data_IF_871307599665
#
_entry.id   IF_871307599665
#
_cell.length_a   1.000
_cell.length_b   1.000
_cell.length_c   1.000
_cell.angle_alpha   90.00
_cell.angle_beta   90.00
_cell.angle_gamma   90.00
#
_symmetry.space_group_name_H-M   'P 1'
#
loop_
_entity.id
_entity.type
_entity.pdbx_description
1 polymer ?
#
# COMPACT_ATOMS: atom_id res chain seq x y z
N UNK A 1 3.87 -33.97 -9.28
CA UNK A 1 5.31 -33.23 -10.08
C UNK A 1 4.05 -31.75 -9.70
N UNK A 2 5.18 -30.69 -9.73
CA UNK A 2 4.73 -29.48 -10.14
C UNK A 2 4.90 -29.38 -11.07
N UNK A 3 3.78 -28.38 -11.60
CA UNK A 3 4.03 -28.12 -13.14
C UNK A 3 4.80 -27.17 -13.39
N UNK A 4 5.16 -26.61 -15.01
CA UNK A 4 6.25 -26.31 -15.23
C UNK A 4 5.86 -24.56 -15.02
N UNK A 5 6.41 -23.52 -14.59
CA UNK A 5 5.78 -21.61 -14.70
C UNK A 5 4.73 -21.68 -15.75
N UNK A 6 4.98 -21.44 -17.15
CA UNK A 6 4.17 -21.47 -18.35
C UNK A 6 3.09 -22.16 -17.99
N UNK A 7 2.83 -23.74 -17.71
CA UNK A 7 1.36 -24.49 -17.32
C UNK A 7 0.73 -23.90 -16.37
N UNK A 8 1.21 -23.33 -15.38
CA UNK A 8 1.34 -22.44 -14.02
C UNK A 8 -0.08 -21.61 -14.20
N UNK A 9 0.83 -20.57 -15.01
CA UNK A 9 -0.66 -19.11 -15.52
C UNK A 9 -1.63 -19.39 -16.25
N UNK A 10 -2.07 -21.10 -17.29
CA UNK A 10 -2.49 -21.32 -18.07
C UNK A 10 -4.03 -22.02 -17.51
N UNK A 11 -3.67 -22.55 -16.35
CA UNK A 11 -4.97 -23.32 -15.59
C UNK A 11 -5.18 -22.28 -14.27
N UNK A 12 -4.43 -21.14 -14.06
CA UNK A 12 -4.36 -20.35 -13.28
C UNK A 12 -5.71 -19.19 -14.00
N UNK A 13 -5.41 -18.75 -15.36
CA UNK A 13 -6.35 -18.17 -16.53
C UNK A 13 -7.57 -18.66 -16.17
N UNK A 14 -7.73 -19.70 -16.37
CA UNK A 14 -8.43 -21.00 -16.38
C UNK A 14 -9.65 -20.80 -15.49
N UNK A 15 -9.27 -20.69 -14.13
CA UNK A 15 -9.96 -20.72 -12.92
C UNK A 15 -10.30 -19.36 -13.17
N UNK A 16 -10.23 -18.29 -13.23
CA UNK A 16 -9.96 -17.23 -13.18
C UNK A 16 -11.51 -16.68 -14.34
N UNK A 17 -11.36 -17.24 -15.77
CA UNK A 17 -12.37 -17.14 -15.99
C UNK A 17 -13.67 -18.05 -15.84
N UNK A 18 -13.62 -19.23 -15.42
CA UNK A 18 -14.76 -19.57 -14.62
C UNK A 18 -15.25 -19.36 -13.18
N UNK A 19 -14.95 -18.54 -12.24
CA UNK A 19 -15.35 -17.73 -11.47
C UNK A 19 -15.84 -16.15 -11.50
N UNK A 20 -15.44 -15.59 -13.01
CA UNK A 20 -16.01 -14.30 -13.57
C UNK A 20 -17.31 -14.53 -14.18
N UNK A 21 -17.69 -16.03 -14.76
CA UNK A 21 -18.43 -16.54 -15.59
C UNK A 21 -19.79 -16.93 -14.94
N UNK A 22 -19.65 -17.28 -13.66
CA UNK A 22 -20.83 -18.44 -12.85
C UNK A 22 -22.02 -19.12 -13.47
N UNK A 23 -21.24 -19.15 -14.75
CA UNK A 23 -22.14 -20.17 -15.88
C UNK A 23 -20.79 -21.56 -15.93
N UNK A 24 -21.61 -22.47 -16.22
CA UNK A 24 -21.01 -23.78 -16.60
C UNK A 24 -20.20 -23.69 -18.09
N UNK A 25 -18.84 -23.54 -18.20
CA UNK A 25 -18.11 -23.42 -19.92
C UNK A 25 -17.18 -24.63 -19.95
N UNK A 26 -17.58 -24.29 -21.57
CA UNK A 26 -17.05 -26.04 -22.10
C UNK A 26 -15.74 -25.05 -22.97
N UNK A 27 -14.41 -26.49 -23.39
CA UNK A 27 -13.64 -25.64 -24.18
C UNK A 27 -13.64 -24.88 -24.98
N UNK A 28 -14.25 -25.15 -25.70
CA UNK A 28 -14.53 -24.61 -26.97
C UNK A 28 -14.48 -22.57 -26.08
N UNK A 29 -15.59 -22.08 -25.49
CA UNK A 29 -16.02 -20.99 -25.14
C UNK A 29 -14.40 -20.49 -24.00
N UNK A 30 -13.93 -21.52 -23.62
CA UNK A 30 -12.99 -21.40 -22.56
C UNK A 30 -11.88 -20.95 -23.28
N UNK A 31 -11.66 -21.58 -24.44
CA UNK A 31 -10.59 -21.06 -25.87
C UNK A 31 -10.64 -19.65 -26.46
N UNK A 32 -11.84 -19.70 -26.57
CA UNK A 32 -12.48 -17.91 -27.03
C UNK A 32 -11.88 -16.63 -25.70
N UNK A 33 -12.30 -17.11 -24.59
CA UNK A 33 -12.10 -16.19 -23.56
C UNK A 33 -10.29 -16.00 -23.16
N UNK A 34 -9.79 -17.10 -22.87
CA UNK A 34 -8.28 -17.51 -23.01
C UNK A 34 -7.62 -16.67 -24.04
N UNK A 35 -8.18 -16.49 -25.34
CA UNK A 35 -7.39 -15.79 -26.71
C UNK A 35 -7.70 -13.96 -26.28
N UNK A 36 -9.12 -13.62 -26.05
CA UNK A 36 -9.48 -12.51 -25.46
C UNK A 36 -7.96 -12.01 -24.60
N UNK A 37 -7.84 -12.72 -23.38
CA UNK A 37 -6.89 -12.37 -22.55
C UNK A 37 -5.37 -12.90 -22.92
N UNK A 38 -4.94 -13.28 -23.91
CA UNK A 38 -3.77 -13.25 -24.43
C UNK A 38 -2.89 -14.45 -24.18
N UNK A 39 -3.59 -15.68 -24.39
CA UNK A 39 -3.58 -17.13 -24.10
C UNK A 39 -4.22 -17.70 -25.31
N UNK A 40 -3.22 -18.03 -26.00
CA UNK A 40 -4.13 -18.58 -27.33
C UNK A 40 -3.60 -20.44 -27.12
N UNK A 41 -5.26 -20.67 -27.09
CA UNK A 41 -5.02 -22.30 -27.14
C UNK A 41 -5.64 -23.01 -28.35
N UNK A 42 -5.72 -24.23 -27.68
CA UNK A 42 -6.57 -24.91 -28.89
C UNK A 42 -8.13 -25.25 -28.11
N UNK A 43 -8.91 -25.65 -28.35
CA UNK A 43 -10.23 -26.36 -27.48
C UNK A 43 -9.23 -27.81 -26.90
N UNK A 44 -8.85 -28.35 -27.63
CA UNK A 44 -7.87 -29.70 -26.86
C UNK A 44 -7.53 -29.29 -25.88
N UNK A 45 -6.49 -28.39 -26.17
CA UNK A 45 -5.47 -28.11 -25.23
C UNK A 45 -6.13 -27.72 -23.56
N UNK A 46 -7.17 -26.84 -23.85
CA UNK A 46 -7.81 -26.21 -22.97
C UNK A 46 -8.86 -27.69 -22.42
N UNK A 47 -9.05 -28.81 -23.26
CA UNK A 47 -9.59 -29.82 -22.06
C UNK A 47 -8.81 -30.86 -21.72
N UNK A 48 -7.62 -30.68 -22.02
CA UNK A 48 -6.46 -31.25 -21.21
C UNK A 48 -6.13 -30.58 -20.03
N UNK A 49 -6.31 -29.14 -19.76
CA UNK A 49 -5.79 -28.48 -18.47
C UNK A 49 -7.46 -28.63 -17.79
N UNK A 50 -8.25 -28.72 -18.56
CA UNK A 50 -10.07 -29.14 -17.54
C UNK A 50 -10.09 -30.27 -16.90
N UNK A 51 -9.48 -31.47 -17.77
CA UNK A 51 -9.52 -32.69 -16.68
C UNK A 51 -8.55 -32.33 -15.77
N UNK A 52 -6.87 -32.08 -16.04
CA UNK A 52 -6.34 -31.72 -14.59
C UNK A 52 -7.17 -30.89 -14.01
N UNK A 53 -7.77 -30.05 -13.75
CA UNK A 53 -8.38 -29.49 -12.86
C UNK A 53 -9.57 -29.79 -12.35
N UNK A 54 -10.37 -30.76 -13.07
CA UNK A 54 -11.13 -32.25 -12.29
C UNK A 54 -10.31 -33.25 -11.72
N UNK A 55 -8.94 -33.36 -11.95
CA UNK A 55 -8.26 -34.25 -10.71
C UNK A 55 -7.27 -33.71 -9.58
N UNK A 56 -7.54 -32.71 -9.97
CA UNK A 56 -6.79 -31.83 -8.54
C UNK A 56 -8.41 -31.51 -7.70
N UNK A 57 -9.14 -31.63 -8.44
CA UNK A 57 -10.47 -30.81 -7.47
C UNK A 57 -10.70 -29.53 -7.46
N UNK A 58 -10.45 -28.71 -8.56
CA UNK A 58 -10.92 -27.97 -8.74
C UNK A 58 -12.07 -27.15 -9.54
N UNK A 59 -12.53 -27.96 -10.40
CA UNK A 59 -13.58 -27.94 -11.42
C UNK A 59 -14.38 -29.03 -11.20
N UNK A 60 -15.64 -29.18 -11.38
CA UNK A 60 -16.31 -29.59 -11.92
C UNK A 60 -17.49 -30.17 -12.81
N UNK A 61 -17.71 -31.24 -13.39
CA UNK A 61 -17.99 -30.90 -14.40
C UNK A 61 -20.04 -30.94 -14.84
N UNK A 62 -20.08 -29.85 -15.54
CA UNK A 62 -21.55 -30.28 -14.95
C UNK A 62 -22.29 -30.48 -16.56
N UNK A 63 -22.41 -31.34 -16.80
CA UNK A 63 -22.83 -32.86 -17.88
C UNK A 63 -22.07 -31.96 -19.60
N UNK A 64 -22.84 -31.61 -20.16
CA UNK A 64 -22.25 -31.38 -21.45
C UNK A 64 -22.06 -29.30 -21.11
N UNK A 65 -22.37 -29.32 -20.50
CA UNK A 65 -23.03 -27.34 -20.32
C UNK A 65 -21.30 -26.89 -20.02
N UNK A 66 -20.19 -27.47 -18.93
CA UNK A 66 -18.76 -27.12 -18.71
C UNK A 66 -18.54 -27.60 -17.74
N UNK A 67 -17.71 -26.71 -17.28
CA UNK A 67 -16.89 -26.70 -15.68
C UNK A 67 -17.25 -25.90 -14.79
N UNK A 68 -17.87 -25.82 -13.72
CA UNK A 68 -17.85 -25.05 -12.71
C UNK A 68 -16.79 -24.89 -11.87
N UNK A 69 -16.55 -24.01 -10.63
CA UNK A 69 -15.43 -24.09 -9.88
C UNK A 69 -16.44 -24.66 -8.66
N UNK A 70 -15.45 -25.84 -7.74
CA UNK A 70 -15.74 -26.43 -6.50
C UNK A 70 -15.18 -25.45 -5.61
N UNK A 71 -15.40 -24.89 -3.95
CA UNK A 71 -14.90 -24.16 -3.48
C UNK A 71 -13.70 -24.16 -2.93
N UNK A 72 -12.93 -25.34 -3.37
CA UNK A 72 -11.20 -25.74 -3.48
C UNK A 72 -10.65 -24.77 -4.91
N UNK A 73 -11.59 -25.10 -6.04
CA UNK A 73 -10.94 -23.83 -7.14
C UNK A 73 -11.53 -22.83 -7.29
N UNK A 74 -12.32 -21.90 -6.25
CA UNK A 74 -12.73 -20.92 -5.99
C UNK A 74 -11.19 -19.90 -5.19
N UNK A 75 -11.25 -20.96 -3.70
CA UNK A 75 -10.28 -20.50 -2.98
C UNK A 75 -8.92 -20.46 -3.74
N UNK A 76 -8.04 -21.48 -4.30
CA UNK A 76 -7.49 -21.66 -5.77
C UNK A 76 -7.39 -20.34 -6.67
N UNK A 77 -8.46 -19.89 -7.22
CA UNK A 77 -8.39 -18.96 -8.12
C UNK A 77 -8.11 -17.43 -7.16
N UNK A 78 -8.72 -17.75 -5.99
CA UNK A 78 -8.42 -16.19 -5.06
C UNK A 78 -6.53 -16.22 -4.69
N UNK A 79 -6.41 -17.29 -4.52
CA UNK A 79 -4.70 -17.28 -3.55
C UNK A 79 -3.88 -17.25 -5.06
N UNK A 80 -4.21 -17.52 -6.45
CA UNK A 80 -3.49 -16.96 -7.50
C UNK A 80 -3.99 -15.67 -8.21
N UNK A 81 -5.08 -15.28 -7.49
CA UNK A 81 -5.02 -13.53 -7.49
C UNK A 81 -4.28 -12.85 -6.86
N UNK A 82 -3.88 -13.72 -5.29
CA UNK A 82 -2.69 -13.17 -4.54
C UNK A 82 -1.75 -12.67 -4.67
N UNK A 83 -0.84 -14.27 -5.38
CA UNK A 83 0.33 -14.54 -5.67
C UNK A 83 0.55 -13.68 -7.15
N UNK A 84 0.05 -13.00 -8.13
CA UNK A 84 0.15 -12.62 -9.11
C UNK A 84 0.18 -10.83 -8.83
N UNK A 85 -0.29 -10.36 -7.40
CA UNK A 85 -0.27 -8.92 -7.18
C UNK A 85 1.20 -9.04 -6.04
N UNK A 86 1.50 -9.86 -5.80
CA UNK A 86 2.89 -10.01 -4.84
C UNK A 86 3.91 -9.47 -5.53
N UNK A 87 3.66 -7.72 -5.47
CA UNK A 87 4.74 -7.01 -5.71
C UNK A 87 4.32 -5.67 -6.65
N UNK A 88 2.64 -5.87 -6.74
CA UNK A 88 2.03 -5.28 -7.25
C UNK A 88 2.73 -3.64 -6.47
N UNK A 89 2.13 -3.34 -5.43
CA UNK A 89 2.18 -2.42 -4.52
C UNK A 89 2.93 -1.82 -4.52
N UNK A 90 4.25 -2.23 -4.41
CA UNK A 90 5.63 -1.91 -4.32
C UNK A 90 6.37 -1.09 -5.59
N UNK A 91 5.40 -1.81 -6.78
CA UNK A 91 5.92 -1.41 -8.01
C UNK A 91 4.87 0.13 -8.62
N UNK A 92 3.78 0.04 -7.97
CA UNK A 92 3.24 1.31 -7.95
C UNK A 92 3.88 2.18 -7.31
N UNK A 93 4.23 2.08 -6.22
CA UNK A 93 4.77 2.92 -5.21
C UNK A 93 6.52 3.34 -5.56
N UNK A 94 7.07 2.27 -6.29
CA UNK A 94 8.08 2.81 -7.29
C UNK A 94 7.77 4.08 -8.51
N UNK A 95 6.77 3.50 -9.21
CA UNK A 95 6.84 5.09 -10.32
C UNK A 95 5.93 5.49 -9.53
N UNK A 96 5.45 5.98 -8.62
CA UNK A 96 5.19 7.07 -8.60
C UNK A 96 5.78 8.17 -7.52
N UNK A 97 6.94 7.19 -6.95
CA UNK A 97 8.06 7.67 -6.07
C UNK A 97 9.10 8.65 -7.59
N UNK A 98 9.36 7.66 -8.65
CA UNK A 98 9.85 8.15 -9.92
C UNK A 98 9.01 9.52 -10.73
N UNK A 99 7.65 9.95 -10.73
CA UNK A 99 6.84 10.79 -11.43
C UNK A 99 6.68 11.55 -9.94
N UNK A 100 6.94 11.90 -8.93
CA UNK A 100 6.61 12.89 -7.85
C UNK A 100 8.08 13.57 -7.90
N UNK A 101 7.48 15.32 -8.28
CA UNK A 101 8.44 16.08 -9.10
C UNK A 101 8.70 17.36 -7.49
N UNK A 102 8.32 16.83 -6.44
CA UNK A 102 8.62 17.87 -5.24
C UNK A 102 10.24 18.10 -5.37
N UNK A 103 10.93 18.87 -4.68
CA UNK A 103 11.90 19.73 -4.31
C UNK A 103 12.16 20.39 -3.00
N UNK A 104 13.09 19.64 -2.36
CA UNK A 104 13.00 20.27 -0.96
C UNK A 104 14.08 21.26 -0.81
N UNK A 105 14.20 22.17 -1.80
CA UNK A 105 14.98 22.86 -1.68
C UNK A 105 14.16 24.48 -2.21
N UNK A 106 13.28 24.61 -2.85
CA UNK A 106 12.29 24.95 -3.23
C UNK A 106 10.72 25.05 -2.93
N UNK A 107 10.50 23.90 -2.08
CA UNK A 107 9.56 23.54 -1.77
C UNK A 107 8.31 23.54 -2.92
N UNK A 108 8.39 23.56 -3.68
CA UNK A 108 7.53 23.31 -5.46
C UNK A 108 7.66 22.00 -5.96
N UNK A 109 6.35 21.63 -6.63
CA UNK A 109 6.21 20.10 -6.94
C UNK A 109 5.18 19.62 -6.79
N UNK A 110 5.43 18.04 -7.08
CA UNK A 110 4.37 17.46 -6.97
C UNK A 110 4.37 16.20 -5.82
N UNK A 111 3.93 15.60 -4.79
CA UNK A 111 3.95 14.71 -3.75
C UNK A 111 3.07 13.94 -3.92
N UNK A 112 3.20 12.70 -3.38
CA UNK A 112 2.43 11.73 -4.02
C UNK A 112 1.50 11.73 -2.35
N UNK A 113 0.14 10.85 -2.82
CA UNK A 113 -0.61 11.40 -1.99
C UNK A 113 -1.39 9.66 -1.66
N UNK A 114 -2.57 9.46 -0.89
CA UNK A 114 -3.31 8.20 -0.27
C UNK A 114 -4.78 9.58 -0.22
N UNK A 115 -5.75 8.30 -0.70
CA UNK A 115 -6.63 8.79 -0.90
C UNK A 115 -7.85 7.51 0.15
N UNK A 116 -8.21 8.60 1.11
CA UNK A 116 -8.90 7.92 2.07
C UNK A 116 -10.62 8.44 1.37
N UNK A 117 -11.49 7.55 1.81
CA UNK A 117 -12.83 7.50 1.34
C UNK A 117 -13.85 7.68 2.73
N UNK A 118 -14.61 8.58 3.28
CA UNK A 118 -15.49 8.09 4.33
C UNK A 118 -17.27 8.83 4.62
N UNK A 119 -17.77 8.38 5.22
CA UNK A 119 -19.08 8.74 4.97
C UNK A 119 -19.74 10.27 5.42
N UNK A 120 -20.31 10.99 4.72
CA UNK A 120 -20.34 12.67 4.80
C UNK A 120 -21.15 13.22 6.57
N UNK A 121 -21.17 11.78 6.79
CA UNK A 121 -22.20 12.22 8.40
C UNK A 121 -20.64 11.97 9.62
N UNK A 122 -19.88 11.34 8.63
CA UNK A 122 -18.43 10.64 10.20
C UNK A 122 -17.18 11.44 9.51
N UNK A 123 -17.16 12.85 8.96
CA UNK A 123 -16.50 13.23 8.39
C UNK A 123 -15.79 14.05 9.71
N UNK A 124 -16.36 15.25 10.01
CA UNK A 124 -16.06 15.63 11.56
C UNK A 124 -15.29 14.82 12.27
N UNK A 125 -15.94 13.75 12.65
CA UNK A 125 -15.19 13.15 13.87
C UNK A 125 -13.80 12.51 13.28
N UNK A 126 -13.78 12.00 11.95
CA UNK A 126 -12.21 11.52 10.73
C UNK A 126 -11.37 12.51 11.01
N UNK A 127 -11.68 14.20 11.00
CA UNK A 127 -10.87 15.00 11.13
C UNK A 127 -10.43 15.13 12.14
N UNK A 128 -11.29 15.32 12.93
CA UNK A 128 -10.75 15.93 14.50
C UNK A 128 -9.70 14.21 14.94
N UNK A 129 -9.91 13.28 14.60
CA UNK A 129 -8.94 12.00 14.68
C UNK A 129 -7.61 12.54 13.55
N UNK A 130 -8.06 12.78 12.65
CA UNK A 130 -6.59 13.22 11.79
C UNK A 130 -6.05 14.44 12.50
N UNK A 131 -6.55 15.90 13.51
CA UNK A 131 -5.61 16.85 13.42
C UNK A 131 -5.17 16.56 14.99
N UNK A 132 -5.50 15.40 15.57
CA UNK A 132 -5.18 14.85 16.70
C UNK A 132 -3.66 14.23 16.72
N UNK A 133 -3.52 13.48 15.25
CA UNK A 133 -2.08 13.19 14.78
C UNK A 133 -1.23 13.99 14.25
N UNK A 134 -1.81 15.06 13.44
CA UNK A 134 -0.91 16.47 13.06
C UNK A 134 -0.74 16.77 14.22
N UNK A 135 -1.58 17.56 15.53
CA UNK A 135 -1.09 17.87 16.91
C UNK A 135 0.00 17.83 17.35
N UNK A 136 0.03 16.25 17.20
CA UNK A 136 0.88 15.20 18.35
C UNK A 136 2.16 15.23 17.50
N UNK A 137 2.36 15.41 16.00
CA UNK A 137 3.54 15.17 15.39
C UNK A 137 3.85 14.05 14.81
N UNK A 138 3.20 12.90 14.60
CA UNK A 138 3.31 11.29 14.42
C UNK A 138 2.65 11.42 12.85
N UNK A 139 2.54 12.01 12.14
CA UNK A 139 1.58 12.49 10.93
C UNK A 139 3.62 12.22 9.87
N UNK A 140 3.19 11.85 8.43
CA UNK A 140 4.43 12.17 7.62
C UNK A 140 4.46 13.41 7.22
N UNK A 141 3.07 13.96 6.88
CA UNK A 141 2.92 15.59 6.98
C UNK A 141 1.72 15.60 7.84
N UNK A 142 2.07 16.75 8.69
CA UNK A 142 0.72 16.97 9.68
C UNK A 142 -0.23 18.08 9.36
N UNK A 143 -0.81 18.03 7.88
CA UNK A 143 -2.34 18.33 6.80
C UNK A 143 -2.36 17.22 6.12
N UNK A 144 -3.64 17.57 5.92
CA UNK A 144 -4.43 16.75 5.17
C UNK A 144 -5.77 17.63 3.85
N UNK A 145 -5.99 17.17 3.03
CA UNK A 145 -6.79 17.71 2.19
C UNK A 145 -8.26 17.16 2.14
N UNK A 146 -9.20 18.25 1.95
CA UNK A 146 -10.61 17.56 2.53
C UNK A 146 -10.98 17.59 0.53
N UNK A 147 -11.44 16.50 -0.10
CA UNK A 147 -11.80 16.35 -1.10
C UNK A 147 -13.29 16.64 -1.43
N UNK A 148 -13.95 16.90 -2.52
CA UNK A 148 -15.31 16.74 -2.79
C UNK A 148 -15.26 15.96 -3.91
N UNK A 149 -14.54 16.34 -4.46
CA UNK A 149 -14.48 15.99 -6.25
C UNK A 149 -13.30 15.18 -6.98
N UNK A 150 -13.60 14.02 -6.54
CA UNK A 150 -12.87 12.80 -7.33
C UNK A 150 -13.68 11.63 -7.90
N UNK A 151 -13.25 10.86 -9.06
CA UNK A 151 -13.96 10.30 -9.39
C UNK A 151 -14.39 8.93 -9.12
N UNK A 152 -12.94 8.74 -7.74
CA UNK A 152 -13.29 7.27 -7.15
C UNK A 152 -13.84 7.38 -6.13
N UNK A 153 -14.05 8.55 -5.47
CA UNK A 153 -15.11 8.68 -4.32
C UNK A 153 -16.64 8.34 -4.49
N UNK A 154 -17.20 7.37 -3.66
CA UNK A 154 -18.70 7.03 -4.12
C UNK A 154 -19.53 8.24 -3.75
N UNK A 155 -20.96 7.54 -4.33
CA UNK A 155 -22.06 8.67 -3.84
C UNK A 155 -22.07 8.99 -2.34
N UNK A 156 -22.25 9.35 -1.47
CA UNK A 156 -22.91 10.03 -0.04
C UNK A 156 -20.82 9.56 0.84
N UNK A 157 -19.99 9.84 0.13
CA UNK A 157 -19.14 9.88 0.40
C UNK A 157 -17.96 11.28 0.46
N UNK A 158 -17.25 11.58 1.10
CA UNK A 158 -15.95 12.49 1.41
C UNK A 158 -14.95 12.16 0.90
N UNK A 159 -14.03 12.42 0.25
CA UNK A 159 -12.64 12.19 0.01
C UNK A 159 -11.37 13.35 1.41
N UNK A 160 -10.49 12.14 1.93
CA UNK A 160 -9.42 12.97 2.59
C UNK A 160 -8.45 12.64 2.06
N UNK A 161 -7.62 13.39 1.60
CA UNK A 161 -5.73 13.56 1.27
C UNK A 161 -4.87 13.59 1.98
N UNK A 162 -3.98 12.78 2.15
CA UNK A 162 -2.74 12.59 3.17
C UNK A 162 -1.53 12.08 2.30
N UNK A 163 -0.74 13.56 2.53
CA UNK A 163 0.79 12.75 1.89
C UNK A 163 1.77 11.46 2.57
N UNK A 164 1.77 10.81 1.31
CA UNK A 164 2.61 9.39 1.07
C UNK A 164 3.79 9.26 1.17
N UNK A 165 4.56 8.60 2.30
CA UNK A 165 5.86 8.30 2.94
C UNK A 165 6.57 8.05 1.54
N UNK A 166 6.29 7.68 0.63
CA UNK A 166 7.01 7.76 -0.88
C UNK A 166 7.46 8.94 -1.40
N UNK A 167 6.49 9.98 -1.34
CA UNK A 167 7.60 11.26 -1.51
C UNK A 167 9.11 11.30 -1.12
N UNK A 168 9.22 11.28 0.06
CA UNK A 168 10.76 10.74 0.54
C UNK A 168 11.11 9.82 -0.91
N UNK A 169 11.07 8.87 -1.36
CA UNK A 169 11.90 7.80 -2.20
C UNK A 169 12.18 8.73 -3.78
N UNK A 170 10.88 9.64 -3.65
CA UNK A 170 11.04 10.28 -4.73
C UNK A 170 12.20 11.95 -4.82
N UNK A 171 12.09 12.27 -3.83
CA UNK A 171 13.03 13.26 -3.32
C UNK A 171 14.83 12.42 -3.24
N UNK A 172 14.63 11.36 -2.94
CA UNK A 172 16.31 11.23 -2.46
C UNK A 172 16.50 10.34 -4.27
N UNK A 173 15.91 10.03 -4.97
CA UNK A 173 15.99 9.43 -6.02
C UNK A 173 16.71 10.40 -7.09
N UNK A 174 15.85 12.01 -7.10
CA UNK A 174 16.26 12.77 -7.89
C UNK A 174 17.60 13.38 -7.03
N UNK A 175 18.24 13.36 -5.63
CA UNK A 175 18.95 13.56 -5.52
C UNK A 175 20.52 12.26 -5.76
N UNK A 176 20.19 11.81 -6.42
CA UNK A 176 20.90 10.70 -7.21
C UNK A 176 21.27 9.21 -6.04
N UNK A 177 20.48 9.26 -5.01
CA UNK A 177 20.44 8.20 -4.17
C UNK A 177 19.45 7.35 -4.42
N UNK A 178 20.00 5.97 -4.10
CA UNK A 178 19.42 4.79 -4.43
C UNK A 178 18.56 4.55 -3.42
N UNK A 179 17.32 4.24 -3.69
CA UNK A 179 16.06 4.32 -2.45
C UNK A 179 15.78 2.89 -2.69
N UNK A 180 15.47 2.21 -1.45
CA UNK A 180 14.76 0.96 -1.65
C UNK A 180 13.74 0.58 -0.43
N UNK A 181 12.13 1.08 -0.33
CA UNK A 181 11.49 1.16 0.31
C UNK A 181 11.17 -0.42 0.78
N UNK A 182 11.93 -1.29 2.00
CA UNK A 182 12.16 -2.31 2.36
C UNK A 182 10.85 -3.15 3.06
N UNK A 183 10.70 -2.05 4.30
CA UNK A 183 9.51 -2.61 5.26
C UNK A 183 8.10 -1.49 5.53
N UNK A 184 7.31 -2.17 5.81
CA UNK A 184 6.16 -1.15 6.71
C UNK A 184 6.09 -1.93 8.61
N UNK A 185 6.47 -1.46 9.05
CA UNK A 185 6.44 -1.52 10.53
C UNK A 185 5.98 -0.69 11.57
N UNK A 186 5.61 -1.38 12.74
CA UNK A 186 4.82 -0.93 14.27
C UNK A 186 5.98 -0.57 14.75
N UNK A 187 5.60 0.68 15.08
CA UNK A 187 7.08 1.66 15.57
C UNK A 187 6.55 2.07 17.29
N UNK A 188 6.92 1.34 18.31
CA UNK A 188 6.85 1.52 19.63
C UNK A 188 7.03 3.20 20.04
N UNK A 189 6.30 3.82 20.58
CA UNK A 189 7.07 5.26 21.32
C UNK A 189 6.46 5.16 22.64
N UNK A 190 7.82 5.67 23.34
CA UNK A 190 7.49 6.65 24.81
C UNK A 190 7.45 7.52 25.33
N UNK A 191 7.09 8.30 26.39
CA UNK A 191 7.24 9.58 26.96
C UNK A 191 8.27 10.12 26.78
N UNK A 192 9.45 8.72 27.28
CA UNK A 192 11.08 9.36 27.47
C UNK A 192 11.48 9.53 25.90
N UNK A 193 11.24 9.51 24.97
CA UNK A 193 11.58 9.40 23.38
C UNK A 193 12.48 8.22 22.93
N UNK A 194 11.92 7.30 23.79
CA UNK A 194 13.09 5.77 22.78
C UNK A 194 11.80 5.18 21.76
N UNK A 195 11.98 4.50 21.17
CA UNK A 195 11.60 4.48 19.62
C UNK A 195 11.98 2.95 19.22
N UNK A 196 11.28 2.03 18.86
CA UNK A 196 11.75 0.78 18.32
C UNK A 196 10.56 0.07 17.43
N UNK A 197 11.01 -0.95 16.39
CA UNK A 197 10.58 -1.67 15.69
C UNK A 197 9.56 -3.05 16.91
N UNK A 198 8.59 -3.38 16.71
CA UNK A 198 7.41 -4.53 17.64
C UNK A 198 7.61 -5.33 16.28
N UNK A 199 7.49 -4.91 15.19
CA UNK A 199 6.94 -6.16 13.74
C UNK A 199 7.42 -5.10 12.63
N UNK A 200 8.01 -6.27 11.48
CA UNK A 200 8.15 -5.63 10.16
C UNK A 200 7.67 -6.36 8.68
N UNK A 201 7.00 -5.83 8.35
CA UNK A 201 6.51 -6.56 7.00
C UNK A 201 7.21 -5.87 5.85
N UNK A 202 7.73 -7.46 4.55
CA UNK A 202 9.02 -6.69 3.93
C UNK A 202 7.15 -6.63 2.58
N UNK A 203 7.98 -5.41 1.84
CA UNK A 203 7.14 -4.58 0.94
C UNK A 203 7.26 -5.63 -0.39
N UNK A 204 8.63 -6.31 -0.79
CA UNK A 204 8.39 -6.56 -2.12
C UNK A 204 7.62 -8.55 -1.99
N UNK A 205 7.22 -9.36 -0.61
CA UNK A 205 6.70 -10.35 -0.52
C UNK A 205 5.14 -9.59 -0.35
N UNK A 206 4.60 -9.07 -0.32
CA UNK A 206 3.09 -8.33 -0.56
C UNK A 206 1.86 -8.42 -1.47
N UNK A 207 1.27 -8.58 -1.12
CA UNK A 207 0.11 -8.42 -2.26
C UNK A 207 -0.58 -7.02 -1.99
N UNK A 208 -0.56 -6.81 -0.66
CA UNK A 208 -1.21 -5.36 0.18
C UNK A 208 -0.70 -4.83 0.61
N UNK A 209 -0.90 -3.12 0.56
CA UNK A 209 -0.23 -2.40 1.22
C UNK A 209 0.18 -2.75 3.03
N UNK A 210 1.05 -3.30 3.95
CA UNK A 210 1.52 -4.08 4.86
C UNK A 210 0.94 -2.63 6.07
N UNK A 211 0.87 -1.32 5.68
CA UNK A 211 0.43 -0.51 6.88
C UNK A 211 -1.37 -0.38 6.94
N UNK A 212 -1.47 -0.64 5.57
CA UNK A 212 -3.42 -0.79 6.05
C UNK A 212 -3.78 -2.44 6.92
N UNK A 213 -2.80 -3.17 6.84
CA UNK A 213 -2.95 -4.79 7.43
C UNK A 213 -2.18 -4.33 8.78
N UNK A 214 -1.57 -3.59 9.17
CA UNK A 214 -1.59 -3.40 10.95
C UNK A 214 -2.62 -2.76 11.76
N UNK A 215 -3.16 -1.96 10.85
CA UNK A 215 -4.60 -0.30 11.04
C UNK A 215 -6.04 -2.00 11.26
N UNK A 216 -5.89 -2.62 9.88
CA UNK A 216 -7.26 -3.40 9.95
C UNK A 216 -7.14 -4.85 10.77
N UNK A 217 -6.09 -4.83 11.06
CA UNK A 217 -5.67 -6.20 12.26
C UNK A 217 -5.94 -5.25 13.72
N UNK A 218 -6.20 -4.21 14.33
CA UNK A 218 -6.27 -3.79 15.26
C UNK A 218 -4.28 -3.76 16.24
N UNK A 219 -3.33 -3.72 14.95
CA UNK A 219 -2.27 -3.57 15.99
C UNK A 219 -1.49 -2.13 16.12
N UNK A 220 -1.78 -1.20 16.13
CA UNK A 220 -1.94 -0.27 16.48
C UNK A 220 -2.05 0.35 17.63
N UNK A 221 -1.73 1.16 18.18
CA UNK A 221 -2.51 2.11 19.54
C UNK A 221 -2.08 3.96 19.22
N UNK A 222 -2.48 4.51 18.02
CA UNK A 222 -2.29 5.34 17.49
C UNK A 222 -2.93 6.40 19.01
N UNK A 223 -4.03 6.33 19.05
CA UNK A 223 -4.93 7.15 19.88
C UNK A 223 -4.23 7.31 21.21
N UNK A 224 -3.54 6.11 21.74
CA UNK A 224 -2.84 6.12 23.15
C UNK A 224 -1.48 7.29 22.76
N UNK A 225 -0.92 6.77 21.46
CA UNK A 225 0.64 7.26 20.81
C UNK A 225 -0.19 8.90 21.42
N UNK A 226 -1.08 9.35 20.40
CA UNK A 226 -1.10 11.16 20.57
C UNK A 226 -2.25 11.77 21.50
N UNK A 227 -2.33 10.82 22.59
CA UNK A 227 -3.14 11.34 23.82
C UNK A 227 -2.11 11.73 24.94
N UNK A 228 -1.08 10.60 24.81
CA UNK A 228 -0.12 10.57 26.22
C UNK A 228 1.14 10.39 25.91
N UNK A 229 1.56 10.22 24.23
CA UNK A 229 3.01 10.37 23.90
C UNK A 229 3.36 8.87 24.23
N UNK A 230 3.18 7.92 24.48
CA UNK A 230 3.10 6.37 24.95
C UNK A 230 2.16 5.52 23.67
N UNK A 231 2.58 4.74 22.63
CA UNK A 231 1.87 3.93 21.93
C UNK A 231 2.76 3.58 21.06
N UNK A 232 2.22 3.11 19.85
CA UNK A 232 2.12 1.86 18.77
C UNK A 232 1.86 2.65 17.51
N UNK A 233 2.62 3.45 16.91
CA UNK A 233 2.42 3.90 15.21
C UNK A 233 2.87 2.96 14.23
N UNK A 234 2.91 3.93 13.46
CA UNK A 234 3.27 3.42 12.23
C UNK A 234 4.69 3.98 10.97
N UNK A 235 5.41 3.58 10.58
CA UNK A 235 6.45 3.34 10.22
C UNK A 235 7.03 2.98 8.73
N UNK A 236 7.46 3.76 7.68
CA UNK A 236 8.09 2.70 7.13
C UNK A 236 9.66 3.28 7.05
N UNK A 237 10.57 1.89 6.76
CA UNK A 237 11.80 1.54 6.63
C UNK A 237 12.29 1.53 5.05
N UNK A 238 13.52 2.54 4.96
CA UNK A 238 14.01 1.83 3.61
C UNK A 238 15.52 2.11 3.87
N UNK A 239 16.00 1.15 3.23
CA UNK A 239 17.38 1.06 2.90
C UNK A 239 17.86 2.05 1.82
N UNK A 240 19.34 2.98 2.04
CA UNK A 240 20.09 3.73 1.05
C UNK A 240 21.56 3.03 1.39
N UNK A 241 22.35 3.35 0.57
CA UNK A 241 23.92 3.82 0.41
C UNK A 241 24.03 4.14 1.44
N UNK A 242 25.07 3.63 2.53
CA UNK A 242 25.43 3.64 3.98
C UNK A 242 26.03 5.25 3.57
N UNK A 243 27.33 5.24 2.49
CA UNK A 243 27.85 6.34 2.24
C UNK A 243 26.90 7.67 2.17
N UNK A 244 25.65 7.58 2.02
CA UNK A 244 24.58 8.83 1.16
C UNK A 244 23.80 9.88 2.72
N UNK A 245 24.52 8.91 3.80
CA UNK A 245 24.34 9.49 5.10
C UNK A 245 24.08 10.99 4.91
N UNK A 246 25.12 12.21 5.04
CA UNK A 246 25.33 13.69 4.57
C UNK A 246 24.16 13.95 3.66
N UNK A 247 23.94 13.45 2.78
CA UNK A 247 22.85 13.85 1.79
C UNK A 247 21.49 13.56 1.99
N UNK A 248 20.98 12.68 2.63
CA UNK A 248 20.24 12.20 3.74
C UNK A 248 19.19 13.03 4.41
N UNK A 249 20.57 13.27 5.50
CA UNK A 249 20.76 14.33 6.45
C UNK A 249 19.58 16.14 6.15
N UNK A 250 20.58 16.21 5.19
CA UNK A 250 20.54 17.18 4.35
C UNK A 250 19.09 17.25 3.81
N UNK A 251 18.25 16.36 2.96
CA UNK A 251 17.62 16.20 2.32
C UNK A 251 16.15 16.13 3.55
N UNK A 252 16.70 15.40 4.87
CA UNK A 252 15.82 15.39 5.77
C UNK A 252 15.01 16.66 6.05
N UNK A 253 16.61 17.67 6.55
CA UNK A 253 16.01 18.92 7.10
C UNK A 253 15.47 20.01 5.93
N UNK A 254 15.66 20.04 4.83
CA UNK A 254 15.16 20.75 3.81
C UNK A 254 13.63 20.54 3.66
N UNK A 255 13.00 18.74 4.06
CA UNK A 255 11.88 18.46 4.08
C UNK A 255 11.14 19.49 5.13
N UNK A 256 11.68 18.89 6.35
CA UNK A 256 11.39 19.62 7.72
C UNK A 256 11.35 21.04 7.80
N UNK A 257 11.31 21.84 7.11
CA UNK A 257 11.97 22.68 6.55
C UNK A 257 10.02 23.29 5.96
N UNK A 258 9.62 22.51 5.23
CA UNK A 258 8.09 22.22 4.75
C UNK A 258 7.16 21.70 5.35
N UNK A 259 7.40 21.05 6.71
CA UNK A 259 6.66 20.62 7.49
C UNK A 259 6.07 19.15 7.53
N UNK A 260 7.13 18.45 6.77
CA UNK A 260 7.13 16.89 7.16
C UNK A 260 8.09 16.35 8.58
N UNK A 261 7.92 15.34 8.58
CA UNK A 261 8.16 14.48 9.98
C UNK A 261 8.56 13.60 9.51
N UNK A 262 10.02 13.33 10.51
CA UNK A 262 10.74 12.20 10.54
C UNK A 262 10.51 11.64 12.56
N UNK A 263 11.07 10.38 12.57
CA UNK A 263 11.29 10.28 13.89
C UNK A 263 12.75 10.27 14.21
N UNK A 264 13.09 10.91 15.79
CA UNK A 264 14.29 10.60 16.30
C UNK A 264 14.99 11.96 15.94
N UNK A 265 14.68 12.92 14.91
CA UNK A 265 15.06 14.09 14.85
C UNK A 265 15.92 14.51 13.15
N UNK A 266 15.66 13.24 12.06
CA UNK A 266 16.11 12.83 11.28
C UNK A 266 15.41 11.86 10.38
N UNK A 267 14.95 11.11 10.64
CA UNK A 267 14.34 10.01 10.22
C UNK A 267 15.70 8.66 10.08
N UNK A 268 16.66 9.03 10.77
CA UNK A 268 18.14 7.95 10.72
C UNK A 268 18.40 7.69 11.75
N UNK A 269 18.17 6.57 12.00
CA UNK A 269 18.10 6.24 13.76
C UNK A 269 17.99 4.59 13.96
N UNK A 270 18.68 4.29 14.81
CA UNK A 270 18.66 2.54 15.12
C UNK A 270 17.63 2.03 15.89
N UNK A 271 16.42 2.49 15.71
CA UNK A 271 15.53 2.06 15.99
C UNK A 271 15.00 0.32 16.19
N UNK A 272 16.35 -0.18 17.10
CA UNK A 272 16.46 -1.45 16.54
C UNK A 272 16.47 -2.52 15.80
N UNK A 273 16.72 -1.79 14.71
CA UNK A 273 16.71 -2.47 13.14
C UNK A 273 18.19 -3.39 13.27
N UNK A 274 18.37 -4.16 12.29
CA UNK A 274 19.54 -5.24 11.82
C UNK A 274 20.40 -4.01 11.51
N UNK A 275 21.75 -4.02 11.90
CA UNK A 275 22.72 -3.23 11.41
C UNK A 275 23.31 -3.73 9.99
N UNK A 276 23.32 -2.90 9.14
CA UNK A 276 24.28 -3.58 7.46
C UNK A 276 25.60 -2.29 7.36
N UNK A 277 26.81 -3.34 7.36
CA UNK A 277 27.97 -2.37 6.68
C UNK A 277 27.74 -1.63 5.71
N UNK A 278 26.70 -1.62 4.60
CA UNK A 278 26.63 -0.56 3.42
C UNK A 278 25.48 -0.28 3.34
N UNK A 279 24.75 -0.22 4.04
CA UNK A 279 22.93 0.33 4.01
C UNK A 279 22.66 1.19 5.37
N UNK A 280 22.16 2.13 5.16
CA UNK A 280 21.33 2.80 6.48
C UNK A 280 20.28 2.91 6.34
N UNK A 281 19.50 2.96 7.38
CA UNK A 281 18.12 2.53 7.16
C UNK A 281 17.81 3.83 7.85
N UNK A 282 16.69 4.44 6.81
CA UNK A 282 15.81 5.74 6.93
C UNK A 282 14.65 5.38 7.04
N UNK A 283 14.03 6.41 8.32
CA UNK A 283 12.65 5.89 8.42
C UNK A 283 11.78 7.14 8.64
N UNK A 284 10.74 6.98 7.77
CA UNK A 284 9.56 8.17 7.81
C UNK A 284 8.26 7.53 8.45
N UNK A 285 7.47 8.42 9.27
CA UNK A 285 6.33 8.21 9.53
C UNK A 285 5.63 8.06 8.36
N UNK A 286 4.41 7.79 8.15
CA UNK A 286 3.09 7.56 7.30
C UNK A 286 2.20 8.38 7.64
N UNK A 287 1.43 8.99 6.51
CA UNK A 287 0.14 9.08 6.80
C UNK A 287 -0.81 8.82 7.11
N UNK A 288 -0.42 7.17 7.00
CA UNK A 288 -1.52 6.11 7.46
C UNK A 288 -1.57 6.57 8.78
N UNK A 289 -0.90 6.90 10.13
CA UNK A 289 -1.14 7.18 11.30
C UNK A 289 -2.37 8.15 11.45
N UNK A 290 -2.69 8.91 10.75
CA UNK A 290 -4.10 9.95 10.51
C UNK A 290 -5.41 8.66 10.54
N UNK A 291 -5.16 7.39 9.55
CA UNK A 291 -6.32 6.99 9.22
C UNK A 291 -6.34 5.96 10.40
N UNK A 292 -5.56 5.62 10.97
CA UNK A 292 -5.04 4.59 12.06
C UNK A 292 -5.96 4.92 13.26
N UNK A 293 -5.67 6.13 13.37
CA UNK A 293 -6.37 6.99 14.75
C UNK A 293 -8.21 6.85 14.67
N UNK A 294 -8.24 7.05 13.33
CA UNK A 294 -9.62 7.22 13.27
C UNK A 294 -10.68 5.41 13.15
N UNK A 295 -9.62 4.97 12.42
CA UNK A 295 -10.13 3.53 12.66
C UNK A 295 -10.33 3.46 14.18
N UNK A 296 -9.71 3.55 15.05
CA UNK A 296 -9.07 2.90 16.45
C UNK A 296 -10.12 3.89 16.88
N UNK A 297 -11.02 5.09 16.19
CA UNK A 297 -11.91 5.51 17.53
C UNK A 297 -13.19 4.72 16.76
N UNK A 298 -13.55 3.68 15.83
CA UNK A 298 -14.44 3.21 14.86
C UNK A 298 -15.29 3.85 14.11
N UNK A 299 -14.62 5.08 13.78
CA UNK A 299 -14.81 5.43 12.19
C UNK A 299 -14.13 4.34 10.65
N UNK A 300 -14.93 3.71 9.85
CA UNK A 300 -15.36 3.25 8.32
C UNK A 300 -14.73 4.01 7.97
N UNK A 301 -13.46 3.69 7.37
CA UNK A 301 -12.48 4.05 6.35
C UNK A 301 -11.83 3.50 5.28
N UNK A 302 -12.46 3.38 4.17
CA UNK A 302 -11.84 3.20 3.21
C UNK A 302 -9.97 4.23 2.02
N UNK A 303 -9.03 3.39 2.23
CA UNK A 303 -8.06 4.24 1.85
C UNK A 303 -7.59 3.44 0.31
N UNK A 304 -6.98 4.22 -0.60
CA UNK A 304 -6.22 3.99 -1.96
C UNK A 304 -4.83 4.39 -1.43
N UNK A 305 -4.17 3.29 -1.51
CA UNK A 305 -2.75 3.38 -1.15
C UNK A 305 -1.87 4.36 -2.59
N UNK A 306 -0.99 4.93 -2.74
CA UNK A 306 -0.68 5.95 -3.66
C UNK A 306 -1.28 6.09 -4.69
N UNK A 307 -2.17 7.09 -4.11
CA UNK A 307 -3.74 6.89 -5.05
C UNK A 307 -3.51 8.35 -6.43
N UNK A 308 -2.26 8.27 -6.37
CA UNK A 308 -1.33 9.67 -7.56
C UNK A 308 -0.31 10.68 -7.29
N UNK A 309 -0.59 11.70 -7.78
CA UNK A 309 0.51 12.78 -7.57
C UNK A 309 -0.38 14.07 -7.35
N UNK A 310 0.02 14.97 -6.38
CA UNK A 310 -0.13 16.48 -6.67
C UNK A 310 0.43 17.34 -6.23
N UNK A 311 0.08 18.82 -7.01
CA UNK A 311 1.35 19.44 -6.28
C UNK A 311 0.95 19.67 -4.85
N UNK A 312 2.31 19.64 -4.24
CA UNK A 312 2.78 19.91 -2.63
C UNK A 312 1.50 21.12 -2.21
N UNK A 313 1.24 22.33 -2.28
CA UNK A 313 0.58 23.46 -1.91
C UNK A 313 -0.69 23.18 -2.27
N UNK A 314 -1.35 22.27 -2.58
CA UNK A 314 -3.12 21.96 -2.48
C UNK A 314 -3.23 20.73 -1.30
N UNK A 315 -1.87 20.47 -1.07
CA UNK A 315 -2.07 19.78 0.54
C UNK A 315 -1.94 20.88 1.64
N UNK A 316 -1.20 21.79 1.52
CA UNK A 316 -0.41 22.77 2.21
C UNK A 316 -1.65 24.36 2.51
N UNK A 317 -2.48 24.20 1.52
CA UNK A 317 -3.62 25.00 1.60
C UNK A 317 -4.86 24.84 2.15
N UNK A 318 -4.47 24.50 3.46
CA UNK A 318 -5.52 24.37 4.67
C UNK A 318 -5.29 25.59 5.64
N UNK A 319 -4.18 26.91 5.78
CA UNK A 319 -4.44 27.80 5.85
C UNK A 319 -5.30 29.24 5.61
N UNK A 320 -6.05 28.72 4.75
CA UNK A 320 -7.06 29.81 4.05
C UNK A 320 -8.64 29.55 4.18
N UNK A 321 -9.06 29.08 4.92
CA UNK A 321 -10.13 29.62 5.65
C UNK A 321 -11.07 29.08 6.62
#
# INVERSE_FOLDING_TARGET
>A
MTPPIRSERKYLEILRILAESHEPLGAKRLSEKMAERGFVLSDRAVQYYLQYLDEAGFTEKVGNRGRLLTEAGIAESESALVDERIGFIISKLEELAFRSTFDPATGVGSIVYNLSFVQEGDLPGVTAAFDEVAKAGYGFLNTYRIVETDPRIPDGHVGIMTACSVTLDGVLQKMGIPTRLEYAGRIALDEGGSAGFLDLIGYRGTSVDPLHLFISAGLTSINRLVTTGSGVGLANIRAVPAVARDLVEEVTDLMTGYGFIFPAGGGIGEFNLPEHPYRLSVVAFSGMNMVGNAVEKGYAIKTEIGAGTVPFERITDVTSR
#
